data_IF_549704954605
#
_entry.id   IF_549704954605
#
_cell.length_a   1.000
_cell.length_b   1.000
_cell.length_c   1.000
_cell.angle_alpha   90.00
_cell.angle_beta   90.00
_cell.angle_gamma   90.00
#
_symmetry.space_group_name_H-M   'P 1'
#
loop_
_entity.id
_entity.type
_entity.pdbx_description
1 polymer ?
#
# COMPACT_ATOMS: atom_id res chain seq x y z
N UNK A 1 -0.22 -10.91 5.99
CA UNK A 1 -0.73 -9.86 6.67
C UNK A 1 -2.08 -9.64 6.81
N UNK A 2 -2.80 -8.85 7.67
CA UNK A 2 -3.83 -8.29 7.42
C UNK A 2 -3.57 -6.90 7.24
N UNK A 3 -4.73 -6.33 6.78
CA UNK A 3 -4.93 -5.10 6.45
C UNK A 3 -6.69 -4.80 7.31
N UNK A 4 -6.27 -3.33 7.79
CA UNK A 4 -7.72 -3.28 8.69
C UNK A 4 -8.74 -2.87 8.01
N UNK A 5 -9.97 -3.00 8.82
CA UNK A 5 -11.38 -2.72 8.30
C UNK A 5 -11.46 -1.48 7.92
N UNK A 6 -10.77 -0.56 8.69
CA UNK A 6 -11.34 1.20 8.69
C UNK A 6 -10.62 2.34 7.88
N UNK A 7 -9.90 1.24 6.41
CA UNK A 7 -9.17 1.68 5.67
C UNK A 7 -9.79 1.33 4.11
N UNK A 8 -10.04 2.08 3.60
CA UNK A 8 -10.69 1.79 1.92
C UNK A 8 -9.99 3.22 1.05
N UNK A 9 -9.70 2.78 -0.30
CA UNK A 9 -9.60 3.51 -1.47
C UNK A 9 -10.39 3.80 -1.89
N UNK A 10 -10.47 5.42 -2.24
CA UNK A 10 -12.04 5.73 -3.16
C UNK A 10 -10.86 6.29 -4.80
N UNK A 11 -11.04 6.55 -5.70
CA UNK A 11 -10.90 6.75 -6.89
C UNK A 11 -12.02 8.29 -7.23
N UNK A 12 -11.03 9.71 -7.03
CA UNK A 12 -11.89 10.60 -7.47
C UNK A 12 -12.43 10.63 -8.72
N UNK A 13 -13.31 11.70 -9.19
CA UNK A 13 -13.59 11.81 -10.73
C UNK A 13 -12.37 12.04 -11.21
N UNK A 14 -11.12 12.88 -10.84
CA UNK A 14 -10.02 13.08 -11.31
C UNK A 14 -8.75 12.53 -11.44
N UNK A 15 -8.97 11.01 -11.48
CA UNK A 15 -8.22 10.07 -11.47
C UNK A 15 -7.45 9.51 -9.87
N UNK A 16 -7.38 10.49 -8.77
CA UNK A 16 -6.67 10.30 -7.29
C UNK A 16 -7.01 9.68 -6.91
N UNK A 17 -5.87 8.50 -6.45
CA UNK A 17 -6.69 7.46 -5.51
C UNK A 17 -6.30 8.15 -3.89
N UNK A 18 -7.27 8.48 -3.02
CA UNK A 18 -7.86 8.53 -1.43
C UNK A 18 -8.01 7.83 -0.95
N UNK A 19 -6.70 7.54 -0.12
CA UNK A 19 -7.10 6.70 1.30
C UNK A 19 -7.79 7.28 2.46
N UNK A 20 -9.02 6.64 2.82
CA UNK A 20 -9.73 7.24 3.88
C UNK A 20 -9.66 6.17 4.58
N UNK A 21 -9.66 6.80 6.15
CA UNK A 21 -9.53 6.02 7.38
C UNK A 21 -10.18 6.66 8.19
N UNK A 22 -10.83 5.99 8.75
CA UNK A 22 -11.99 6.24 9.66
C UNK A 22 -11.61 6.59 11.00
N UNK A 23 -12.12 8.45 11.36
CA UNK A 23 -11.75 9.30 12.09
C UNK A 23 -10.26 10.00 11.76
N UNK A 24 -9.87 9.90 10.51
CA UNK A 24 -8.66 10.52 10.90
C UNK A 24 -8.80 11.38 9.11
N UNK A 25 -7.92 12.16 8.84
CA UNK A 25 -7.75 12.79 7.39
C UNK A 25 -8.07 12.02 6.21
N UNK A 26 -8.09 12.03 5.31
CA UNK A 26 -7.99 11.12 3.65
C UNK A 26 -6.58 11.86 3.56
N UNK A 27 -5.71 10.22 2.96
CA UNK A 27 -4.61 10.61 2.41
C UNK A 27 -4.37 10.42 0.70
N UNK A 28 -4.13 11.26 0.00
CA UNK A 28 -4.04 10.82 -1.71
C UNK A 28 -2.89 9.58 -1.55
N UNK A 29 -2.91 9.03 -2.50
CA UNK A 29 -1.66 7.71 -2.94
C UNK A 29 -1.15 7.96 -3.70
N UNK A 30 -0.02 8.16 -3.99
CA UNK A 30 1.08 8.17 -5.49
C UNK A 30 0.74 6.84 -6.51
N UNK A 31 0.48 6.48 -7.10
CA UNK A 31 0.88 5.35 -8.12
C UNK A 31 1.31 4.20 -7.83
N UNK A 32 2.74 4.08 -7.12
CA UNK A 32 3.25 3.30 -6.41
C UNK A 32 2.42 2.85 -5.41
N UNK A 33 2.40 3.62 -4.29
CA UNK A 33 1.81 3.16 -2.67
C UNK A 33 0.01 2.68 -3.30
N UNK A 34 -0.29 3.05 -3.89
CA UNK A 34 -1.86 2.87 -4.76
C UNK A 34 -1.86 0.97 -4.95
N UNK A 35 -0.73 0.88 -5.76
CA UNK A 35 -0.15 -0.45 -6.29
C UNK A 35 -0.10 -1.53 -5.05
N UNK A 36 0.97 -0.94 -4.44
CA UNK A 36 1.18 -1.57 -2.95
C UNK A 36 -0.13 -2.00 -2.06
N UNK A 37 -0.86 -1.03 -1.54
CA UNK A 37 -2.22 -1.19 -1.13
C UNK A 37 -3.24 -2.07 -1.55
N UNK A 38 -3.29 -2.42 -3.08
CA UNK A 38 -3.95 -3.13 -3.86
C UNK A 38 -3.50 -4.38 -3.58
N UNK A 39 -2.14 -5.03 -3.43
CA UNK A 39 -1.38 -6.14 -3.81
C UNK A 39 -1.62 -6.91 -2.05
N UNK A 40 -1.18 -5.56 -1.25
CA UNK A 40 -1.52 -5.95 0.24
C UNK A 40 -2.67 -6.36 0.02
N UNK A 41 -3.83 -5.57 -0.05
CA UNK A 41 -4.98 -6.18 0.04
C UNK A 41 -5.71 -7.25 -0.61
N UNK A 42 -4.81 -7.84 -1.49
CA UNK A 42 -5.13 -9.05 -2.01
C UNK A 42 -4.44 -10.17 -1.77
N UNK A 43 -3.89 -10.13 -0.65
CA UNK A 43 -2.97 -11.17 0.65
C UNK A 43 -1.93 -11.49 -0.23
N UNK A 44 -1.00 -10.59 -1.32
CA UNK A 44 0.22 -10.88 -1.64
C UNK A 44 1.56 -10.93 -0.11
N UNK A 45 2.43 -11.41 -0.22
CA UNK A 45 3.79 -11.84 0.77
C UNK A 45 4.59 -10.10 0.03
N UNK A 46 5.25 -9.46 0.89
CA UNK A 46 6.10 -8.36 0.44
C UNK A 46 6.99 -8.45 -0.66
N UNK A 47 7.37 -9.48 -0.69
CA UNK A 47 8.31 -9.90 -1.61
C UNK A 47 7.41 -10.88 -3.14
N UNK A 48 6.45 -10.76 -3.35
CA UNK A 48 5.95 -10.57 -4.42
C UNK A 48 5.22 -9.01 -4.69
N UNK A 49 5.19 -8.62 -3.74
CA UNK A 49 4.94 -6.75 -3.99
C UNK A 49 5.77 -6.45 -4.35
N UNK A 50 7.47 -6.79 -3.74
CA UNK A 50 8.60 -5.68 -4.72
C UNK A 50 8.50 -5.95 -5.77
N UNK A 51 8.71 -7.95 -6.14
CA UNK A 51 8.28 -7.83 -7.15
C UNK A 51 8.09 -7.46 -8.36
N UNK A 52 6.39 -7.77 -8.51
CA UNK A 52 5.81 -7.31 -8.85
C UNK A 52 5.65 -5.62 -9.17
N UNK A 53 5.58 -4.77 -8.14
CA UNK A 53 6.16 -3.54 -8.77
C UNK A 53 7.33 -2.93 -9.02
N UNK A 54 8.60 -4.09 -9.13
CA UNK A 54 9.98 -3.91 -9.63
C UNK A 54 9.73 -3.67 -11.27
N UNK A 55 8.79 -4.59 -11.62
CA UNK A 55 8.35 -4.78 -12.82
C UNK A 55 6.85 -4.02 -13.65
N UNK A 56 6.06 -3.16 -12.96
CA UNK A 56 4.93 -2.86 -13.18
C UNK A 56 5.35 -1.43 -13.44
N UNK A 57 6.69 -0.75 -12.88
CA UNK A 57 7.28 0.61 -12.46
C UNK A 57 8.79 0.74 -13.16
N UNK A 58 9.32 -0.37 -13.46
CA UNK A 58 10.62 -0.63 -14.25
C UNK A 58 11.60 -0.16 -13.61
N UNK A 59 11.52 -0.56 -11.69
CA UNK A 59 12.27 -0.29 -11.03
C UNK A 59 12.97 -1.46 -10.27
N UNK A 60 14.39 -0.94 -10.23
CA UNK A 60 15.39 -2.43 -9.48
C UNK A 60 14.62 -3.00 -8.12
N UNK A 61 14.69 -3.97 -8.04
CA UNK A 61 14.09 -4.78 -6.98
C UNK A 61 14.60 -4.70 -5.84
N UNK A 62 15.52 -4.29 -5.72
CA UNK A 62 15.97 -3.45 -4.41
C UNK A 62 15.54 -2.46 -3.57
N UNK A 63 15.56 -1.15 -4.82
CA UNK A 63 14.94 0.04 -4.64
C UNK A 63 13.40 -0.37 -4.54
N UNK A 64 12.32 -0.92 -4.97
CA UNK A 64 11.34 -1.02 -4.77
C UNK A 64 10.93 -2.36 -3.62
N UNK A 65 11.68 -3.18 -3.39
CA UNK A 65 11.77 -3.65 -1.69
C UNK A 65 11.70 -2.53 -0.58
N UNK A 66 12.71 -1.39 -0.88
CA UNK A 66 12.79 -0.46 0.46
C UNK A 66 11.18 0.12 0.18
N UNK A 67 11.43 1.11 -0.62
CA UNK A 67 9.86 1.15 -0.88
C UNK A 67 8.57 0.78 0.05
N UNK A 68 9.23 -0.70 -0.67
CA UNK A 68 7.08 -1.07 -0.15
C UNK A 68 7.33 -1.48 1.33
N UNK A 69 8.60 -2.03 1.81
CA UNK A 69 9.19 -2.02 3.74
C UNK A 69 8.74 -0.29 4.11
N UNK A 70 8.85 0.62 3.42
CA UNK A 70 8.90 2.21 4.08
C UNK A 70 7.22 2.25 4.31
N UNK A 71 6.66 2.04 3.14
CA UNK A 71 5.48 2.12 3.42
C UNK A 71 5.01 1.23 4.09
N UNK A 72 4.64 0.26 4.37
CA UNK A 72 4.60 -0.95 4.80
C UNK A 72 4.81 -0.83 6.35
N UNK A 73 5.86 0.17 6.67
CA UNK A 73 5.92 0.51 8.21
C UNK A 73 5.25 1.55 8.58
N UNK A 74 4.72 2.41 7.90
CA UNK A 74 4.12 3.78 7.67
C UNK A 74 2.33 3.52 8.26
N UNK A 75 2.06 2.44 6.97
CA UNK A 75 0.56 1.80 7.57
C UNK A 75 0.49 0.87 8.67
N UNK A 76 2.06 0.65 9.20
CA UNK A 76 1.63 -0.58 11.25
C UNK A 76 1.84 0.39 11.88
N UNK A 77 2.74 1.81 11.91
CA UNK A 77 2.43 2.81 12.41
C UNK A 77 1.13 3.32 12.93
N UNK A 78 0.46 3.15 11.76
CA UNK A 78 -1.09 3.91 11.64
C UNK A 78 -1.78 2.71 12.13
N UNK A 79 -1.29 1.76 12.12
CA UNK A 79 -2.72 0.58 12.78
C UNK A 79 -3.89 0.11 11.47
N UNK A 80 -2.75 0.38 10.53
CA UNK A 80 -3.95 -0.04 9.36
C UNK A 80 -3.26 -1.18 8.14
N UNK A 81 -2.36 -1.45 8.89
CA UNK A 81 -1.44 -3.11 8.81
C UNK A 81 -1.16 -3.87 9.39
N UNK A 82 -1.73 -5.53 9.94
CA UNK A 82 -0.81 -5.95 10.92
C UNK A 82 -0.22 -7.25 10.12
N UNK A 83 0.89 -8.03 11.08
CA UNK A 83 1.43 -9.27 10.82
C UNK A 83 0.49 -9.92 11.51
N UNK A 84 0.10 -11.33 10.29
CA UNK A 84 -0.26 -12.23 10.74
C UNK A 84 0.03 -12.80 11.92
N UNK A 85 -0.77 -13.08 13.30
CA UNK A 85 -0.95 -13.96 14.19
C UNK A 85 -0.16 -15.46 14.31
#
# INVERSE_FOLDING_TARGET
>A
MQVSGVARVAITPDGKAIMEVAGRPAFQLNPVALSIWTKLSAGHSLREISSEIAAEFGAPEEVTAKDVHRFVKQLKEHLLVYDDA
#
